data_IF_402265111698
#
_entry.id   IF_402265111698
#
_cell.length_a   1.000
_cell.length_b   1.000
_cell.length_c   1.000
_cell.angle_alpha   90.00
_cell.angle_beta   90.00
_cell.angle_gamma   90.00
#
_symmetry.space_group_name_H-M   'P 1'
#
loop_
_entity.id
_entity.type
_entity.pdbx_description
1 polymer ?
#
# COMPACT_ATOMS: atom_id res chain seq x y z
N UNK A 1 -31.63 10.74 38.32
CA UNK A 1 -31.71 10.03 37.72
C UNK A 1 -30.90 10.72 36.40
N UNK A 2 -29.64 11.44 36.48
CA UNK A 2 -29.30 11.65 35.74
C UNK A 2 -27.50 11.72 35.26
N UNK A 3 -27.03 11.29 36.29
CA UNK A 3 -25.09 10.20 36.65
C UNK A 3 -24.71 9.48 35.77
N UNK A 4 -26.18 8.08 36.03
CA UNK A 4 -25.92 7.05 34.98
C UNK A 4 -26.25 7.25 33.24
N UNK A 5 -27.14 8.53 32.86
CA UNK A 5 -27.20 8.69 31.70
C UNK A 5 -26.22 9.15 31.31
N UNK A 6 -25.14 10.13 31.94
CA UNK A 6 -24.19 10.55 31.81
C UNK A 6 -22.99 9.67 31.17
N UNK A 7 -22.77 8.53 32.48
CA UNK A 7 -21.65 7.31 31.90
C UNK A 7 -21.96 6.79 30.60
N UNK A 8 -23.10 6.33 30.43
CA UNK A 8 -23.04 5.11 29.61
C UNK A 8 -23.00 5.88 27.58
N UNK A 9 -23.47 7.23 27.59
CA UNK A 9 -23.04 7.91 26.97
C UNK A 9 -21.72 8.33 26.69
N UNK A 10 -20.77 8.79 27.64
CA UNK A 10 -19.52 9.15 27.54
C UNK A 10 -19.05 7.60 27.00
N UNK A 11 -19.33 6.48 27.52
CA UNK A 11 -18.44 4.99 26.88
C UNK A 11 -18.97 4.97 25.72
N UNK A 12 -20.28 5.41 25.27
CA UNK A 12 -20.36 4.98 23.79
C UNK A 12 -19.81 6.26 22.82
N UNK A 13 -19.33 7.22 23.24
CA UNK A 13 -18.82 8.01 22.50
C UNK A 13 -16.97 7.25 22.34
N UNK A 14 -16.76 7.57 23.64
CA UNK A 14 -15.07 6.78 23.88
C UNK A 14 -15.29 5.65 22.80
N UNK A 15 -16.32 4.71 22.51
CA UNK A 15 -16.24 3.75 22.01
C UNK A 15 -16.15 3.86 20.75
N UNK A 16 -17.16 4.56 19.84
CA UNK A 16 -17.67 5.18 18.74
C UNK A 16 -16.10 5.94 17.84
N UNK A 17 -14.74 6.31 19.25
CA UNK A 17 -14.07 7.66 19.08
C UNK A 17 -12.76 6.35 18.83
N UNK A 18 -12.51 5.08 19.24
CA UNK A 18 -11.67 4.51 19.08
C UNK A 18 -12.05 3.11 18.30
N UNK A 19 -13.15 3.28 17.82
CA UNK A 19 -13.22 2.52 16.12
C UNK A 19 -12.94 4.08 15.18
N UNK A 20 -13.35 4.59 15.64
CA UNK A 20 -12.86 5.83 14.46
C UNK A 20 -11.51 6.29 14.04
N UNK A 21 -10.39 6.06 14.84
CA UNK A 21 -9.46 5.97 15.08
C UNK A 21 -8.68 4.98 14.84
N UNK A 22 -9.28 3.37 15.05
CA UNK A 22 -8.52 2.13 14.67
C UNK A 22 -8.58 2.09 13.48
N UNK A 23 -9.93 2.67 12.42
CA UNK A 23 -9.83 2.59 11.18
C UNK A 23 -9.09 3.67 10.06
N UNK A 24 -8.84 4.69 10.58
CA UNK A 24 -7.89 5.60 10.13
C UNK A 24 -6.55 5.18 10.81
N UNK A 25 -5.97 5.20 11.51
CA UNK A 25 -4.63 4.51 11.40
C UNK A 25 -4.85 2.84 10.91
N UNK A 26 -5.12 1.98 10.60
CA UNK A 26 -5.56 0.93 9.63
C UNK A 26 -5.22 1.04 8.43
N UNK A 27 -6.10 2.60 7.83
CA UNK A 27 -6.15 2.74 6.70
C UNK A 27 -4.69 3.82 6.21
N UNK A 28 -4.09 4.38 7.17
CA UNK A 28 -2.81 5.04 6.98
C UNK A 28 -2.10 3.80 6.80
N UNK A 29 -1.92 2.74 7.90
CA UNK A 29 -0.84 2.30 8.00
C UNK A 29 -0.61 1.00 6.67
N UNK A 30 -2.13 0.72 5.99
CA UNK A 30 -2.34 -0.45 4.99
C UNK A 30 -1.62 0.64 3.78
N UNK A 31 -1.83 2.41 3.64
CA UNK A 31 -1.66 2.24 2.22
C UNK A 31 0.34 2.83 2.31
N UNK A 32 0.64 3.15 3.61
CA UNK A 32 1.89 3.24 3.67
C UNK A 32 2.77 1.67 3.42
N UNK A 33 2.24 0.68 3.84
CA UNK A 33 3.16 -0.72 3.73
C UNK A 33 2.57 -0.91 2.22
N UNK A 34 1.41 -1.04 1.75
CA UNK A 34 1.34 -0.96 0.08
C UNK A 34 2.17 0.08 -0.29
N UNK A 35 2.20 0.92 -0.33
CA UNK A 35 3.19 2.09 -1.35
C UNK A 35 4.67 1.55 -0.80
N UNK A 36 5.12 1.17 -0.14
CA UNK A 36 6.74 1.00 0.39
C UNK A 36 6.91 -0.57 -0.60
N UNK A 37 5.84 -1.60 -0.81
CA UNK A 37 5.95 -2.83 -1.43
C UNK A 37 5.97 -2.42 -2.66
N UNK A 38 4.98 -1.55 -3.29
CA UNK A 38 4.72 -1.43 -4.47
C UNK A 38 6.51 -0.41 -4.89
N UNK A 39 6.28 0.31 -4.13
CA UNK A 39 8.12 1.03 -4.70
C UNK A 39 9.55 -0.03 -4.65
N UNK A 40 9.48 -0.97 -3.71
CA UNK A 40 10.35 -1.79 -3.56
C UNK A 40 10.16 -2.98 -4.70
N UNK A 41 9.29 -3.38 -5.29
CA UNK A 41 8.63 -4.38 -6.70
C UNK A 41 9.04 -3.52 -7.16
N UNK A 42 8.76 -2.12 -7.91
CA UNK A 42 9.17 -1.43 -8.76
C UNK A 42 10.45 -1.26 -8.78
N UNK A 43 11.48 -0.79 -7.97
CA UNK A 43 12.70 -1.12 -7.71
C UNK A 43 13.52 -1.84 -8.45
N UNK A 44 12.95 -3.39 -7.73
CA UNK A 44 13.57 -4.25 -8.47
C UNK A 44 13.23 -4.97 -9.68
N UNK A 45 12.06 -4.29 -10.58
CA UNK A 45 12.50 -4.65 -12.01
C UNK A 45 12.77 -3.26 -12.77
N UNK A 46 13.03 -1.95 -12.02
CA UNK A 46 13.64 -1.30 -13.23
C UNK A 46 15.45 -1.61 -12.43
N UNK A 47 15.98 -2.06 -11.71
CA UNK A 47 17.17 -2.89 -11.65
C UNK A 47 17.15 -3.76 -12.52
N UNK A 48 16.41 -5.26 -12.87
CA UNK A 48 16.56 -5.54 -13.80
C UNK A 48 17.07 -5.42 -15.11
N UNK A 49 15.84 -4.57 -15.49
CA UNK A 49 15.87 -3.78 -17.19
C UNK A 49 16.85 -3.20 -17.32
N UNK A 50 17.51 -2.51 -16.41
CA UNK A 50 18.70 -1.99 -16.58
C UNK A 50 19.99 -2.88 -16.52
N UNK A 51 20.00 -3.86 -15.82
CA UNK A 51 20.75 -5.19 -16.05
C UNK A 51 20.78 -5.32 -17.29
N UNK A 52 19.47 -5.98 -17.85
CA UNK A 52 19.39 -6.51 -19.19
C UNK A 52 19.76 -5.30 -20.26
N UNK A 53 19.71 -4.79 -20.03
CA UNK A 53 19.95 -3.08 -21.18
C UNK A 53 19.00 -2.96 -21.74
N UNK A 54 17.60 -3.59 -20.96
CA UNK A 54 16.02 -3.24 -21.95
C UNK A 54 15.84 -1.62 -21.25
N UNK A 55 16.72 -0.79 -21.04
CA UNK A 55 15.95 0.87 -20.85
C UNK A 55 14.49 1.89 -21.18
N UNK A 56 14.50 1.32 -22.46
CA UNK A 56 13.03 1.74 -23.34
C UNK A 56 11.78 1.15 -22.16
N UNK A 57 11.99 -0.30 -22.08
CA UNK A 57 11.20 -0.86 -20.97
C UNK A 57 11.17 -0.20 -20.11
N UNK A 58 11.75 0.49 -19.44
CA UNK A 58 12.30 0.84 -17.63
C UNK A 58 11.30 2.01 -17.92
N UNK A 59 11.84 2.85 -18.95
CA UNK A 59 11.06 4.07 -19.13
C UNK A 59 9.41 4.12 -19.40
N UNK A 60 8.97 3.20 -20.09
CA UNK A 60 8.04 2.89 -20.56
C UNK A 60 7.28 2.40 -19.04
N UNK A 61 7.52 1.50 -18.92
CA UNK A 61 7.27 1.17 -17.10
C UNK A 61 6.96 2.34 -15.92
N UNK A 62 7.78 3.14 -16.26
CA UNK A 62 7.69 4.37 -15.31
C UNK A 62 6.63 5.63 -15.80
N UNK A 63 5.88 5.56 -16.88
CA UNK A 63 4.81 6.18 -17.21
C UNK A 63 3.52 5.52 -17.49
N UNK A 64 3.80 4.31 -18.06
CA UNK A 64 2.38 3.12 -17.99
C UNK A 64 2.64 2.10 -17.01
N UNK A 65 1.11 2.03 -16.27
CA UNK A 65 0.73 1.45 -15.81
C UNK A 65 0.59 0.06 -15.75
N UNK A 66 0.08 -0.35 -16.69
CA UNK A 66 -0.48 -1.11 -17.17
C UNK A 66 0.36 -2.22 -17.85
N UNK A 67 0.96 -1.54 -18.68
CA UNK A 67 2.73 -1.74 -19.06
C UNK A 67 3.39 -2.13 -17.88
N UNK A 68 3.83 -1.86 -16.60
CA UNK A 68 4.38 -2.22 -16.06
C UNK A 68 3.93 -3.48 -15.06
N UNK A 69 2.71 -3.41 -14.56
CA UNK A 69 1.92 -4.57 -14.03
C UNK A 69 2.20 -6.04 -14.93
N UNK A 70 2.37 -5.65 -16.87
CA UNK A 70 2.41 -7.09 -17.28
C UNK A 70 4.03 -7.39 -16.94
N UNK A 71 5.14 -5.88 -16.96
CA UNK A 71 6.40 -6.43 -16.72
C UNK A 71 7.05 -7.22 -15.50
N UNK A 72 5.97 -6.52 -14.34
CA UNK A 72 5.90 -7.26 -13.24
C UNK A 72 5.61 -8.79 -13.23
N UNK A 73 4.63 -9.11 -13.15
CA UNK A 73 4.34 -10.59 -13.50
C UNK A 73 5.17 -11.70 -14.48
N UNK A 74 5.72 -10.37 -15.53
CA UNK A 74 6.94 -11.46 -16.52
C UNK A 74 8.16 -11.42 -15.19
N UNK A 75 8.60 -10.32 -14.62
CA UNK A 75 9.86 -10.62 -13.97
C UNK A 75 9.62 -11.68 -12.61
N UNK A 76 8.39 -11.54 -12.02
CA UNK A 76 7.90 -12.47 -10.99
C UNK A 76 8.00 -14.29 -11.46
N UNK A 77 7.80 -14.39 -12.56
CA UNK A 77 7.35 -15.75 -12.92
C UNK A 77 9.41 -16.13 -13.72
N UNK A 78 9.92 -15.12 -14.20
CA UNK A 78 11.24 -15.18 -14.60
C UNK A 78 12.08 -14.73 -13.64
N UNK A 79 12.00 -14.47 -12.82
CA UNK A 79 13.49 -14.19 -11.49
C UNK A 79 13.12 -14.49 -10.37
N UNK A 80 12.37 -15.72 -10.46
CA UNK A 80 12.64 -16.41 -9.01
C UNK A 80 13.59 -17.49 -8.78
N UNK A 81 15.23 -16.59 -8.82
CA UNK A 81 16.04 -17.21 -7.91
C UNK A 81 16.64 -16.82 -6.92
#
# INVERSE_FOLDING_TARGET
>A
MTRVLTYEQDTEMRCRQARAEGLEEGMEKGMEKGMEKGMDQFGGLVSYLIDEGRLDDAKRAAADASYRDLLLAEFEVGGGC
#
